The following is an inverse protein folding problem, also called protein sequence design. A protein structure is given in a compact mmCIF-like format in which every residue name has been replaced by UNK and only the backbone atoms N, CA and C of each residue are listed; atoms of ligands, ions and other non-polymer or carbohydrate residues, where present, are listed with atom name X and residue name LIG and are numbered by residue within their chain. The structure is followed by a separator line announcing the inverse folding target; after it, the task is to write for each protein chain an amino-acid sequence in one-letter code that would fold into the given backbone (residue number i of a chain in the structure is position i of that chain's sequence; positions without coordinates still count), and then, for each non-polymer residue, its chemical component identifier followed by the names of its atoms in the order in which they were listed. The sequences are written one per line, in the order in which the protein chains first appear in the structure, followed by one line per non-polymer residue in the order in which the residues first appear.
data_IF_425711496974
#
_entry.id   IF_425711496974
#
_cell.length_a   1.000
_cell.length_b   1.000
_cell.length_c   1.000
_cell.angle_alpha   90.00
_cell.angle_beta   90.00
_cell.angle_gamma   90.00
#
_symmetry.space_group_name_H-M   'P 1'
#
loop_
_entity.id
_entity.type
_entity.pdbx_description
1 polymer ?
#
# COMPACT_ATOMS: atom_id res chain seq x y z
N UNK A 1 9.36 10.75 -7.42
CA UNK A 1 8.33 11.53 -6.61
C UNK A 1 9.05 12.51 -6.38
N UNK A 2 7.79 13.25 -6.25
CA UNK A 2 8.26 15.15 -5.90
C UNK A 2 7.30 14.85 -4.57
N UNK A 3 7.60 15.60 -3.40
CA UNK A 3 6.33 15.85 -2.44
C UNK A 3 6.41 17.61 -1.74
N UNK A 4 5.46 18.00 -1.87
CA UNK A 4 5.24 19.09 -1.58
C UNK A 4 4.64 19.31 0.14
N UNK A 5 5.64 19.71 1.09
CA UNK A 5 4.99 19.93 2.32
C UNK A 5 4.69 21.09 2.51
N UNK A 6 3.16 21.79 2.36
CA UNK A 6 2.36 22.82 3.07
C UNK A 6 2.59 23.05 4.48
N UNK A 7 3.38 23.70 4.91
CA UNK A 7 3.79 24.14 6.25
C UNK A 7 4.10 22.81 7.27
N UNK A 8 5.16 23.22 7.64
CA UNK A 8 5.96 22.30 8.87
C UNK A 8 5.44 22.24 10.53
N UNK A 9 3.95 22.90 10.66
CA UNK A 9 3.37 22.74 11.88
C UNK A 9 2.14 22.03 11.91
N UNK A 10 1.78 21.49 10.54
CA UNK A 10 0.41 21.01 10.52
C UNK A 10 0.24 19.28 11.10
N UNK A 11 -0.45 19.68 12.12
CA UNK A 11 -0.97 18.40 13.18
C UNK A 11 -2.11 17.87 12.30
N UNK A 12 -2.43 18.00 11.04
CA UNK A 12 -3.38 16.74 10.64
C UNK A 12 -3.32 17.47 8.93
N UNK A 13 -2.02 17.72 8.16
CA UNK A 13 -2.11 17.84 7.18
C UNK A 13 -1.71 16.51 6.21
N UNK A 14 -2.12 16.16 5.39
CA UNK A 14 -1.49 14.75 4.43
C UNK A 14 -1.10 15.82 2.91
N UNK A 15 0.24 15.25 2.55
CA UNK A 15 0.93 15.67 1.57
C UNK A 15 0.23 15.31 0.44
N UNK A 16 -0.01 16.22 -0.49
CA UNK A 16 -0.05 16.14 -1.92
C UNK A 16 1.18 15.38 -2.68
N UNK A 17 0.62 14.35 -3.15
CA UNK A 17 2.11 13.53 -4.07
C UNK A 17 1.34 13.79 -5.69
N UNK A 18 2.55 13.90 -6.15
CA UNK A 18 2.92 14.29 -7.75
C UNK A 18 3.73 13.21 -8.66
N UNK A 19 3.33 12.54 -9.50
CA UNK A 19 3.97 11.20 -10.04
C UNK A 19 4.56 12.10 -11.01
N UNK A 20 5.62 11.57 -11.75
CA UNK A 20 6.37 12.04 -12.82
C UNK A 20 7.35 11.21 -13.20
N UNK A 21 6.86 10.75 -14.56
CA UNK A 21 7.86 9.84 -15.38
C UNK A 21 8.79 10.62 -16.15
N UNK A 22 10.10 9.88 -15.81
CA UNK A 22 11.46 10.21 -16.89
C UNK A 22 11.71 9.63 -17.82
N UNK A 23 12.05 10.06 -19.35
CA UNK A 23 12.51 9.13 -20.37
C UNK A 23 14.38 9.90 -20.32
N UNK A 24 15.05 8.71 -20.65
CA UNK A 24 16.25 9.13 -21.08
C UNK A 24 16.10 8.96 -22.22
N UNK A 25 16.51 9.90 -23.15
CA UNK A 25 17.24 10.25 -24.30
C UNK A 25 18.31 10.77 -24.76
N UNK A 26 19.53 9.81 -25.45
CA UNK A 26 20.41 10.23 -25.29
C UNK A 26 21.39 10.41 -23.71
N UNK A 27 21.93 11.65 -23.80
CA UNK A 27 22.59 12.24 -22.46
C UNK A 27 21.36 12.69 -21.63
N UNK A 28 20.09 13.37 -22.07
CA UNK A 28 19.39 13.97 -21.51
C UNK A 28 18.18 13.25 -20.43
N UNK A 29 17.25 13.71 -19.58
CA UNK A 29 16.33 13.29 -18.87
C UNK A 29 15.16 14.04 -19.52
N UNK A 30 14.32 13.97 -20.20
CA UNK A 30 12.63 14.62 -20.61
C UNK A 30 12.04 14.00 -19.41
N UNK A 31 11.31 15.09 -19.44
CA UNK A 31 10.09 14.37 -18.50
C UNK A 31 9.15 14.21 -19.87
N UNK A 32 8.27 13.07 -19.60
CA UNK A 32 7.57 12.14 -20.70
C UNK A 32 6.38 12.55 -20.25
N UNK A 33 5.79 12.28 -18.27
CA UNK A 33 4.21 12.08 -18.32
C UNK A 33 4.58 13.07 -16.47
N UNK A 34 3.42 13.80 -16.18
CA UNK A 34 3.34 14.41 -14.63
C UNK A 34 1.80 14.59 -14.44
N UNK A 35 1.64 13.71 -13.46
CA UNK A 35 0.16 13.71 -12.56
C UNK A 35 0.30 14.53 -11.31
N UNK A 36 0.10 15.76 -11.15
CA UNK A 36 -0.04 16.29 -10.14
C UNK A 36 -1.76 16.13 -9.11
N UNK A 37 -1.07 16.29 -8.16
CA UNK A 37 -2.30 16.10 -7.75
C UNK A 37 -2.83 15.27 -6.70
N UNK A 38 -2.29 13.91 -7.13
CA UNK A 38 -2.65 12.23 -7.18
C UNK A 38 -3.77 12.07 -6.23
N UNK A 39 -2.97 11.99 -5.31
CA UNK A 39 -3.60 11.86 -3.70
C UNK A 39 -3.05 12.04 -2.63
N UNK A 40 -3.76 12.43 -1.67
CA UNK A 40 -3.10 12.71 0.00
C UNK A 40 -2.66 11.55 0.77
N UNK A 41 -1.65 10.77 0.20
CA UNK A 41 -1.25 9.48 0.78
C UNK A 41 0.12 10.16 2.08
N UNK A 42 -0.03 9.70 3.06
CA UNK A 42 0.79 9.60 4.32
C UNK A 42 0.41 10.66 5.66
N UNK A 43 0.65 10.95 6.25
CA UNK A 43 0.38 11.55 7.67
C UNK A 43 1.61 12.64 8.03
N UNK A 44 0.92 13.56 8.77
CA UNK A 44 1.67 14.88 9.65
C UNK A 44 2.87 15.68 8.15
N UNK A 45 2.00 16.14 7.00
CA UNK A 45 2.93 16.44 5.68
C UNK A 45 3.58 15.67 5.78
N UNK A 46 3.98 14.69 5.96
CA UNK A 46 5.12 13.58 5.67
C UNK A 46 4.46 12.46 4.71
N UNK A 47 5.58 12.02 3.48
CA UNK A 47 4.71 11.33 2.60
C UNK A 47 5.11 9.74 2.95
N UNK A 48 4.54 8.78 3.28
CA UNK A 48 5.27 7.05 3.36
C UNK A 48 6.56 6.76 2.83
N UNK A 49 7.65 6.09 3.02
CA UNK A 49 8.12 5.35 2.34
C UNK A 49 7.77 4.72 1.27
N UNK A 50 8.43 5.19 0.21
CA UNK A 50 7.82 4.49 -1.38
C UNK A 50 9.21 3.46 -1.69
N UNK A 51 8.17 2.23 -2.39
CA UNK A 51 9.12 1.51 -3.62
C UNK A 51 9.16 0.98 -4.42
N UNK A 52 9.89 1.06 -5.29
CA UNK A 52 9.69 0.32 -6.66
C UNK A 52 9.68 -1.14 -6.70
N UNK A 53 8.43 -1.48 -6.92
CA UNK A 53 8.58 -3.15 -7.27
C UNK A 53 7.81 -3.29 -8.49
N UNK A 54 8.32 -4.56 -8.46
CA UNK A 54 7.68 -5.36 -9.87
C UNK A 54 6.45 -5.95 -9.51
N UNK A 55 5.37 -6.07 -10.14
CA UNK A 55 4.22 -6.48 -10.24
C UNK A 55 3.84 -7.22 -11.00
N UNK A 56 4.26 -7.75 -12.11
CA UNK A 56 3.86 -8.31 -13.55
C UNK A 56 5.19 -8.14 -14.26
N UNK A 57 5.31 -9.14 -15.54
CA UNK A 57 6.56 -9.87 -16.02
C UNK A 57 7.44 -7.92 -16.57
N UNK A 58 6.53 -7.30 -17.50
CA UNK A 58 7.06 -6.18 -17.48
C UNK A 58 6.49 -5.03 -16.93
N UNK A 59 5.70 -4.71 -15.91
CA UNK A 59 5.09 -4.17 -15.19
C UNK A 59 5.58 -3.63 -13.94
N UNK A 60 5.79 -2.24 -13.13
CA UNK A 60 6.64 -1.70 -12.61
C UNK A 60 4.98 -0.93 -11.42
N UNK A 61 5.27 -1.14 -10.01
CA UNK A 61 4.51 -0.13 -9.26
C UNK A 61 5.04 0.12 -8.30
N UNK A 62 4.76 1.56 -7.06
CA UNK A 62 5.33 2.24 -6.36
C UNK A 62 4.39 1.64 -5.07
N UNK A 63 5.82 1.05 -4.31
CA UNK A 63 4.54 0.66 -2.89
C UNK A 63 4.72 1.23 -1.69
N UNK A 64 3.69 2.08 -1.31
CA UNK A 64 3.79 2.91 -0.15
C UNK A 64 3.71 2.09 1.35
N UNK A 65 4.40 1.98 2.73
CA UNK A 65 4.28 1.76 3.65
C UNK A 65 3.77 2.90 4.18
N UNK A 66 2.86 2.59 4.70
CA UNK A 66 2.14 4.09 5.54
C UNK A 66 1.98 3.37 6.89
N UNK A 67 2.84 3.72 7.85
CA UNK A 67 2.10 3.74 9.35
C UNK A 67 1.80 4.57 10.11
N UNK A 68 0.47 4.94 10.94
CA UNK A 68 0.04 5.67 11.71
C UNK A 68 -0.26 4.98 13.29
N UNK A 69 -0.01 6.36 14.17
CA UNK A 69 -0.20 5.22 15.32
C UNK A 69 -1.32 6.76 16.33
N UNK A 70 -2.22 6.51 16.65
CA UNK A 70 -2.96 7.40 17.55
C UNK A 70 -3.89 6.89 18.90
N UNK A 71 -3.93 7.54 19.51
CA UNK A 71 -4.88 7.04 20.66
C UNK A 71 -4.17 5.74 21.64
N UNK A 72 -3.23 5.49 21.44
CA UNK A 72 -2.62 3.36 21.89
C UNK A 72 -3.43 2.57 20.69
N UNK A 73 -3.53 3.02 19.32
CA UNK A 73 -3.48 2.35 18.13
C UNK A 73 -3.00 2.51 17.63
N UNK A 74 -2.00 1.57 16.60
CA UNK A 74 -1.24 1.40 15.38
C UNK A 74 -2.01 0.71 14.52
N UNK A 75 -1.74 1.08 13.21
CA UNK A 75 -2.57 0.90 12.14
C UNK A 75 -0.94 0.72 10.99
N UNK A 76 -1.13 -0.40 10.26
CA UNK A 76 0.03 -0.15 9.41
C UNK A 76 -0.55 -0.71 7.87
N UNK A 77 -0.57 0.14 6.64
CA UNK A 77 -0.94 -0.12 5.73
C UNK A 77 -0.14 -0.16 4.62
N UNK A 78 -0.52 -0.54 3.19
CA UNK A 78 0.08 -0.74 1.85
C UNK A 78 -0.97 -0.22 0.90
N UNK A 79 -0.53 0.70 0.43
CA UNK A 79 -0.69 1.45 -0.95
C UNK A 79 -0.07 1.19 -2.33
N UNK A 80 -0.40 0.07 -3.17
CA UNK A 80 0.37 0.12 -4.69
C UNK A 80 -0.58 1.37 -5.42
N UNK A 81 0.75 1.66 -5.95
CA UNK A 81 0.17 2.88 -7.11
C UNK A 81 0.94 2.12 -8.60
N UNK A 82 -0.14 2.01 -9.40
CA UNK A 82 1.26 1.87 -10.83
C UNK A 82 0.12 2.57 -12.05
N UNK A 83 1.01 2.76 -12.83
CA UNK A 83 0.23 3.50 -14.28
C UNK A 83 -0.39 2.52 -15.04
N UNK A 84 -1.95 3.19 -15.28
CA UNK A 84 -2.58 2.36 -16.05
C UNK A 84 -3.14 3.53 -17.24
N UNK A 85 -3.36 3.24 -18.87
CA UNK A 85 -3.38 3.75 -19.39
C UNK A 85 -2.91 5.51 -19.96
N UNK A 86 -1.48 5.31 -19.00
CA UNK A 86 -0.97 6.53 -18.89
C UNK A 86 -1.20 7.67 -18.01
N UNK A 87 -1.80 7.34 -17.01
CA UNK A 87 -2.24 7.65 -15.49
C UNK A 87 -1.91 6.75 -14.27
N UNK A 88 -1.40 7.32 -13.34
CA UNK A 88 -0.98 6.72 -12.30
C UNK A 88 -2.90 6.38 -11.33
N UNK A 89 -2.47 5.13 -10.91
CA UNK A 89 -3.68 5.20 -10.19
C UNK A 89 -3.91 4.27 -8.81
N UNK A 90 -4.41 4.11 -7.83
CA UNK A 90 -4.18 3.21 -6.49
C UNK A 90 -4.90 1.77 -7.28
N UNK A 91 -4.32 0.75 -7.23
CA UNK A 91 -4.40 -0.29 -7.51
C UNK A 91 -4.80 -1.49 -6.37
N UNK A 92 -4.12 -1.26 -5.35
CA UNK A 92 -4.51 -1.85 -3.96
C UNK A 92 -4.43 -1.34 -2.75
N UNK A 93 -5.05 -1.17 -2.07
CA UNK A 93 -4.74 -0.58 -0.88
C UNK A 93 -5.55 -1.80 0.19
N UNK A 94 -4.47 -2.03 1.47
CA UNK A 94 -5.00 -2.96 2.08
C UNK A 94 -4.28 -2.42 3.56
N UNK A 95 -5.19 -3.42 4.32
CA UNK A 95 -4.50 -2.83 6.33
C UNK A 95 -3.98 -4.04 6.24
N UNK A 96 -2.43 -4.02 6.69
CA UNK A 96 -1.28 -4.75 7.05
C UNK A 96 -0.48 -5.30 8.30
N UNK A 97 -1.54 -4.51 8.92
CA UNK A 97 -1.13 -4.15 10.38
C UNK A 97 -1.91 -3.62 10.96
N UNK A 98 -2.47 -4.28 12.80
CA UNK A 98 -2.99 -3.05 13.31
C UNK A 98 -2.68 -3.83 14.69
N UNK A 99 -2.53 -2.83 15.59
CA UNK A 99 -2.14 -2.80 17.47
C UNK A 99 -2.62 -2.42 18.27
N UNK A 100 -3.48 -2.83 18.91
CA UNK A 100 -4.13 -2.32 20.39
C UNK A 100 -3.14 -2.24 21.46
N UNK A 101 -1.88 -1.23 22.04
CA UNK A 101 -1.43 -1.36 22.94
C UNK A 101 -1.58 -1.49 24.15
N UNK A 102 -3.02 -0.71 24.81
CA UNK A 102 -3.70 -0.89 25.31
C UNK A 102 -3.90 -2.35 26.28
N UNK A 103 -4.66 -2.91 24.92
CA UNK A 103 -5.72 -4.39 24.83
C UNK A 103 -4.80 -5.49 25.11
N UNK A 104 -3.18 -5.16 24.39
CA UNK A 104 -2.38 -6.24 24.42
C UNK A 104 -2.43 -7.28 23.21
N UNK A 105 -3.34 -6.77 22.40
CA UNK A 105 -3.53 -7.74 20.77
C UNK A 105 -2.94 -6.91 19.40
N UNK A 106 -2.66 -7.70 18.50
CA UNK A 106 -2.71 -7.19 17.18
C UNK A 106 -2.08 -8.05 15.79
N UNK A 107 -1.98 -7.57 14.63
CA UNK A 107 -1.22 -8.74 14.11
C UNK A 107 -0.66 -8.09 12.93
N UNK A 108 0.05 -8.51 12.42
CA UNK A 108 1.04 -7.97 11.02
C UNK A 108 1.27 -8.66 10.01
N UNK A 109 1.52 -8.28 8.68
CA UNK A 109 1.11 -9.36 7.50
C UNK A 109 2.70 -8.90 6.51
N UNK A 110 3.18 -10.47 5.86
CA UNK A 110 3.81 -9.93 4.96
C UNK A 110 3.31 -10.38 4.27
N UNK A 111 3.79 -9.22 2.77
CA UNK A 111 3.36 -8.83 1.39
C UNK A 111 4.13 -9.94 -0.09
N UNK A 112 3.77 -10.50 -0.41
CA UNK A 112 4.56 -11.32 -1.26
C UNK A 112 3.88 -11.17 -2.88
N UNK A 113 4.28 -10.73 -3.56
CA UNK A 113 4.26 -10.33 -5.39
C UNK A 113 4.81 -12.27 -6.02
N UNK A 114 4.04 -12.49 -6.36
CA UNK A 114 3.97 -13.99 -7.01
C UNK A 114 3.67 -13.63 -8.76
N UNK A 115 4.90 -14.58 -9.49
CA UNK A 115 4.47 -14.64 -11.10
C UNK A 115 3.21 -15.16 -11.24
N UNK A 116 1.86 -14.82 -12.06
CA UNK A 116 1.19 -15.78 -12.85
C UNK A 116 0.91 -15.58 -13.74
N UNK A 117 0.94 -17.32 -14.58
CA UNK A 117 1.14 -17.71 -15.29
C UNK A 117 0.11 -17.51 -16.57
N UNK A 118 -0.99 -16.99 -15.88
CA UNK A 118 -2.28 -17.01 -16.75
C UNK A 118 -2.16 -15.42 -17.16
N UNK A 119 -1.33 -14.60 -16.21
CA UNK A 119 -1.63 -12.72 -16.28
C UNK A 119 -0.79 -12.44 -16.41
N UNK A 120 -0.52 -11.21 -17.15
CA UNK A 120 0.70 -10.05 -17.13
C UNK A 120 0.98 -9.35 -15.82
N UNK A 121 0.08 -9.43 -15.02
CA UNK A 121 0.31 -9.35 -13.21
C UNK A 121 0.78 -10.02 -12.54
N UNK A 122 1.56 -9.95 -11.77
CA UNK A 122 1.41 -10.92 -10.38
C UNK A 122 0.01 -10.74 -9.52
N UNK A 123 0.71 -11.91 -9.01
CA UNK A 123 -0.86 -11.82 -7.62
C UNK A 123 0.05 -11.82 -6.65
N UNK A 124 -0.62 -11.20 -5.60
CA UNK A 124 -0.32 -10.78 -4.37
C UNK A 124 -0.90 -11.62 -3.65
N UNK A 125 0.34 -12.02 -2.65
CA UNK A 125 0.17 -12.52 -1.24
C UNK A 125 0.09 -12.40 -0.12
N UNK A 126 -1.00 -12.11 0.89
CA UNK A 126 -0.84 -11.57 2.22
C UNK A 126 -1.26 -12.45 3.23
N UNK A 127 -0.35 -12.97 4.02
CA UNK A 127 0.15 -13.77 5.24
C UNK A 127 0.22 -12.94 6.46
N UNK A 128 -0.83 -13.25 6.99
CA UNK A 128 -1.06 -12.10 8.45
C UNK A 128 -1.20 -13.02 9.39
N UNK A 129 -0.13 -12.80 10.66
CA UNK A 129 -0.10 -13.63 11.54
C UNK A 129 -0.03 -12.71 12.95
N UNK A 130 -0.51 -13.27 14.08
CA UNK A 130 -0.69 -12.60 15.45
C UNK A 130 -2.29 -12.94 16.02
N UNK A 131 -2.54 -11.26 16.94
CA UNK A 131 -3.57 -12.17 17.69
C UNK A 131 -4.77 -11.27 17.45
N UNK A 132 -6.32 -11.65 17.50
CA UNK A 132 -7.24 -11.42 18.01
C UNK A 132 -8.29 -11.00 18.84
N UNK A 133 -8.93 -10.54 19.42
CA UNK A 133 -9.65 -10.47 20.50
C UNK A 133 -10.67 -11.56 19.91
N UNK A 134 -10.66 -12.59 20.89
CA UNK A 134 -12.22 -13.72 21.08
C UNK A 134 -13.32 -12.77 20.70
N UNK A 135 -14.43 -13.42 20.29
CA UNK A 135 -15.77 -12.51 19.77
C UNK A 135 -16.22 -11.52 21.06
N UNK A 136 -16.91 -11.14 20.68
CA UNK A 136 -18.15 -9.97 21.98
C UNK A 136 -18.23 -10.60 22.75
N UNK A 137 -18.30 -11.92 22.96
CA UNK A 137 -18.86 -12.43 24.25
C UNK A 137 -18.12 -13.56 25.13
N UNK A 138 -16.66 -13.49 24.53
CA UNK A 138 -15.83 -13.90 25.29
C UNK A 138 -14.43 -13.21 25.62
N UNK A 139 -14.13 -12.66 26.90
CA UNK A 139 -13.17 -12.64 27.12
C UNK A 139 -11.94 -13.81 26.90
N UNK A 140 -11.05 -12.86 25.94
CA UNK A 140 -9.61 -13.47 25.84
C UNK A 140 -8.97 -13.09 23.97
N UNK A 141 -7.98 -13.12 23.83
CA UNK A 141 -7.19 -13.03 22.54
C UNK A 141 -6.98 -14.59 21.59
N UNK A 142 -7.37 -14.90 20.37
CA UNK A 142 -7.01 -15.85 19.34
C UNK A 142 -6.03 -15.52 18.78
N UNK A 143 -4.53 -16.72 18.35
CA UNK A 143 -4.19 -16.39 17.47
C UNK A 143 -4.57 -16.71 15.94
N UNK A 144 -3.95 -15.85 15.24
CA UNK A 144 -4.38 -16.17 13.63
C UNK A 144 -2.90 -16.70 12.93
N UNK A 145 -3.54 -16.84 12.03
CA UNK A 145 -3.03 -17.46 10.58
C UNK A 145 -3.77 -16.99 9.38
N UNK A 146 -3.88 -16.49 8.91
CA UNK A 146 -4.36 -15.84 7.92
C UNK A 146 -4.30 -15.66 6.36
N UNK A 147 -4.11 -16.47 5.10
CA UNK A 147 -3.77 -16.02 4.12
C UNK A 147 -4.74 -15.38 3.07
N UNK A 148 -4.75 -14.22 2.36
CA UNK A 148 -5.00 -13.60 1.70
C UNK A 148 -4.33 -13.81 -0.12
N UNK A 149 -4.99 -14.40 -1.20
CA UNK A 149 -4.88 -14.18 -2.36
C UNK A 149 -5.37 -12.94 -3.18
N UNK A 150 -4.55 -11.63 -3.83
CA UNK A 150 -5.38 -10.71 -4.69
C UNK A 150 -4.65 -11.12 -6.35
N UNK A 151 -5.86 -11.25 -6.99
CA UNK A 151 -5.69 -11.34 -8.41
C UNK A 151 -5.99 -9.84 -9.14
N UNK A 152 -5.15 -9.74 -10.22
CA UNK A 152 -5.66 -8.63 -10.71
C UNK A 152 -7.18 -9.03 -12.09
N UNK A 153 -7.92 -8.03 -11.61
CA UNK A 153 -8.98 -7.90 -12.03
C UNK A 153 -10.00 -6.38 -12.32
N UNK A 154 -9.44 -6.20 -13.92
CA UNK A 154 -10.00 -4.85 -14.97
C UNK A 154 -9.51 -3.66 -13.90
N UNK A 155 -8.24 -3.43 -13.76
CA UNK A 155 -7.79 -2.24 -13.07
C UNK A 155 -7.40 -2.06 -11.93
N UNK A 156 -7.47 -3.23 -11.02
CA UNK A 156 -7.45 -3.01 -9.87
C UNK A 156 -7.29 -4.64 -9.27
N UNK A 157 -6.36 -4.89 -8.03
CA UNK A 157 -6.48 -5.72 -7.47
C UNK A 157 -7.56 -6.25 -6.57
N UNK A 158 -8.00 -7.80 -7.05
CA UNK A 158 -9.37 -8.43 -6.09
C UNK A 158 -8.86 -9.43 -4.91
N UNK A 159 -9.63 -9.52 -4.53
CA UNK A 159 -9.71 -10.56 -3.17
C UNK A 159 -9.67 -12.03 -3.86
N UNK A 160 -9.06 -12.60 -4.23
CA UNK A 160 -9.70 -14.07 -5.02
C UNK A 160 -10.50 -14.80 -4.00
N UNK A 161 -11.58 -15.36 -4.46
CA UNK A 161 -12.87 -16.29 -4.21
C UNK A 161 -12.00 -17.10 -3.50
N UNK A 162 -12.14 -18.13 -2.44
CA UNK A 162 -12.18 -19.51 -1.93
C UNK A 162 -12.14 -20.01 -2.65
N UNK A 163 -11.64 -21.24 -3.20
CA UNK A 163 -12.04 -22.14 -3.82
C UNK A 163 -12.30 -23.21 -3.06
#
# INVERSE_FOLDING_TARGET
MLTETINSECHACFPILTFAIFQRQAEEWILVSNQSDFSSIGSWGHAPPAKLIKIGQNRFGILFHHNNISSGISIGEIILVSELNSEFQIVLHEQIALRYLEEGWGYESEVTFIEDAESDWHKIQITTTGTIPTSATKQGVESIEEEKWFVWDEGSYRLAESN
#
